data_IF_288370472381
#
_entry.id   IF_288370472381
#
_cell.length_a   1.000
_cell.length_b   1.000
_cell.length_c   1.000
_cell.angle_alpha   90.00
_cell.angle_beta   90.00
_cell.angle_gamma   90.00
#
_symmetry.space_group_name_H-M   'P 1'
#
loop_
_entity.id
_entity.type
_entity.pdbx_description
1 polymer ?
#
# COMPACT_ATOMS: atom_id res chain seq x y z
N UNK A 1 -18.80 -5.86 -0.33
CA UNK A 1 -17.90 -5.14 -0.64
C UNK A 1 -16.56 -6.08 -0.36
N UNK A 2 -15.67 -5.72 -1.48
CA UNK A 2 -14.18 -7.01 -1.55
C UNK A 2 -13.16 -5.89 -0.72
N UNK A 3 -13.65 -4.60 -0.55
CA UNK A 3 -11.95 -3.82 0.19
C UNK A 3 -13.01 -3.26 1.40
N UNK A 4 -11.83 -2.49 1.96
CA UNK A 4 -11.97 -1.44 3.01
C UNK A 4 -12.27 -0.33 2.24
N UNK A 5 -13.71 0.38 2.15
CA UNK A 5 -13.25 1.87 1.85
C UNK A 5 -12.99 2.78 2.67
N UNK A 6 -12.92 2.64 3.77
CA UNK A 6 -12.39 3.80 4.61
C UNK A 6 -10.96 3.94 4.59
N UNK A 7 -10.44 3.03 4.67
CA UNK A 7 -8.86 3.03 4.52
C UNK A 7 -8.32 3.38 3.27
N UNK A 8 -9.54 2.88 1.54
CA UNK A 8 -9.37 3.90 0.54
C UNK A 8 -9.44 5.03 0.89
N UNK A 9 -10.11 5.84 1.43
CA UNK A 9 -10.47 6.97 1.62
C UNK A 9 -9.31 7.54 2.24
N UNK A 10 -8.98 7.26 3.38
CA UNK A 10 -7.53 7.62 4.15
C UNK A 10 -6.48 7.70 3.00
N UNK A 11 -6.59 6.87 2.35
CA UNK A 11 -5.40 6.92 1.04
C UNK A 11 -5.46 8.23 0.19
N UNK A 12 -6.43 7.80 -0.25
CA UNK A 12 -7.02 9.18 -1.14
C UNK A 12 -6.76 10.89 -0.20
N UNK A 13 -7.22 11.12 0.88
CA UNK A 13 -6.77 12.44 1.49
C UNK A 13 -5.32 12.62 1.54
N UNK A 14 -4.66 10.96 1.51
CA UNK A 14 -2.74 12.07 1.58
C UNK A 14 -2.31 12.05 0.62
N UNK A 15 -3.18 11.79 -0.58
CA UNK A 15 -2.73 11.63 -2.06
C UNK A 15 -2.91 12.48 -2.71
N UNK A 16 -4.18 13.22 -2.15
CA UNK A 16 -4.34 14.08 -2.62
C UNK A 16 -3.74 15.31 -3.34
N UNK A 17 -2.71 15.52 -3.04
CA UNK A 17 -2.22 16.68 -3.81
C UNK A 17 -0.68 15.90 -4.64
N UNK A 18 -1.07 14.74 -5.01
CA UNK A 18 -0.09 13.81 -5.96
C UNK A 18 -0.51 14.01 -7.37
N UNK A 19 0.22 14.44 -7.82
CA UNK A 19 0.07 14.50 -8.90
C UNK A 19 -0.04 12.91 -9.53
N UNK A 20 -0.73 12.67 -11.12
CA UNK A 20 -0.84 11.59 -11.63
C UNK A 20 -1.03 10.34 -11.48
N UNK A 21 -1.90 10.19 -9.93
CA UNK A 21 -2.47 9.08 -9.40
C UNK A 21 -3.69 8.80 -10.48
N UNK A 22 -3.72 7.78 -10.74
CA UNK A 22 -4.99 7.16 -11.04
C UNK A 22 -5.95 5.99 -10.12
N UNK A 23 -6.77 5.56 -10.05
CA UNK A 23 -7.40 4.80 -9.04
C UNK A 23 -8.01 3.74 -10.16
N UNK A 24 -7.55 2.08 -10.32
CA UNK A 24 -8.31 1.17 -10.78
C UNK A 24 -8.69 0.53 -9.39
N UNK A 25 -9.37 -0.33 -10.27
CA UNK A 25 -9.92 -1.83 -9.51
C UNK A 25 -9.91 -2.64 -9.79
N UNK A 26 -9.22 -3.41 -9.38
CA UNK A 26 -8.22 -4.86 -9.76
C UNK A 26 -8.57 -5.64 -8.38
N UNK A 27 -8.89 -7.27 -8.57
CA UNK A 27 -8.43 -7.95 -7.55
C UNK A 27 -9.40 -8.23 -7.12
N UNK A 28 -10.28 -7.71 -7.09
CA UNK A 28 -11.61 -7.76 -5.86
C UNK A 28 -11.07 -6.17 -4.96
N UNK A 29 -10.43 -5.59 -5.61
CA UNK A 29 -9.67 -4.87 -4.36
C UNK A 29 -9.20 -3.28 -5.24
N UNK A 30 -8.46 -2.30 -4.93
CA UNK A 30 -8.51 -1.09 -5.35
C UNK A 30 -7.45 -0.85 -5.36
N UNK A 31 -6.77 -0.33 -6.30
CA UNK A 31 -5.46 0.13 -7.25
C UNK A 31 -5.03 1.48 -6.96
N UNK A 32 -4.00 2.27 -6.25
CA UNK A 32 -3.73 3.50 -6.98
C UNK A 32 -2.34 3.23 -7.37
N UNK A 33 -2.39 4.45 -8.69
CA UNK A 33 -1.39 3.32 -9.46
C UNK A 33 -0.74 5.07 -9.85
N UNK A 34 0.58 5.68 -9.83
CA UNK A 34 1.88 6.52 -10.46
C UNK A 34 2.48 6.34 -11.52
N UNK A 35 2.24 6.85 -12.43
CA UNK A 35 2.94 7.01 -13.97
C UNK A 35 2.57 5.41 -14.10
N UNK A 36 1.48 4.88 -14.34
CA UNK A 36 1.13 4.04 -14.63
C UNK A 36 1.61 2.21 -13.68
N UNK A 37 2.20 2.88 -12.67
CA UNK A 37 3.08 1.31 -11.58
C UNK A 37 1.39 1.51 -10.46
N UNK A 38 1.47 0.51 -10.28
CA UNK A 38 0.94 0.30 -9.07
C UNK A 38 1.74 0.86 -7.62
N UNK A 39 1.12 1.87 -6.76
CA UNK A 39 2.14 2.69 -5.75
C UNK A 39 1.46 1.74 -4.55
N UNK A 40 0.02 1.74 -4.75
CA UNK A 40 -1.11 1.78 -3.13
C UNK A 40 -1.93 0.53 -3.70
N UNK A 41 -2.25 0.32 -2.35
CA UNK A 41 -3.65 -0.61 -2.88
C UNK A 41 -4.09 -1.00 -1.70
N UNK A 42 -5.54 -1.80 -2.02
CA UNK A 42 -6.16 -1.92 -0.86
C UNK A 42 -6.77 -3.20 -1.04
N UNK A 43 -6.83 -4.09 -0.22
CA UNK A 43 -7.26 -5.70 -0.58
C UNK A 43 -8.27 -5.95 1.27
N UNK A 44 -9.04 -6.51 0.87
CA UNK A 44 -9.61 -6.33 2.04
C UNK A 44 -9.74 -5.37 3.18
N UNK A 45 -9.04 -5.39 4.09
CA UNK A 45 -8.49 -4.74 4.97
C UNK A 45 -6.89 -4.40 5.27
N UNK A 46 -6.13 -4.90 4.69
CA UNK A 46 -5.19 -4.47 4.14
C UNK A 46 -4.88 -3.69 3.38
N UNK A 47 -3.72 -3.08 3.46
CA UNK A 47 -2.95 -1.95 2.60
C UNK A 47 -1.91 -2.94 1.75
N UNK A 48 -1.94 -2.66 0.52
CA UNK A 48 -0.81 -2.65 -0.30
C UNK A 48 0.15 -1.82 -0.68
N UNK A 49 1.23 -1.72 -0.18
CA UNK A 49 2.06 -0.94 -0.28
C UNK A 49 3.47 -1.48 -1.08
N UNK A 50 3.98 -0.71 -2.19
CA UNK A 50 4.89 -1.02 -3.32
C UNK A 50 6.47 -0.34 -2.71
N UNK A 51 7.38 -1.14 -2.38
CA UNK A 51 8.40 -0.24 -2.03
C UNK A 51 9.76 -0.19 -2.89
N UNK A 52 10.81 0.23 -2.62
CA UNK A 52 12.39 -0.53 -2.90
C UNK A 52 12.51 -1.67 -2.49
N UNK A 53 12.95 -2.46 -3.57
CA UNK A 53 13.58 -4.25 -3.08
C UNK A 53 14.22 -4.19 -2.38
N UNK A 54 15.31 -3.38 -1.91
CA UNK A 54 16.44 -3.73 -1.40
C UNK A 54 15.75 -2.84 0.27
N UNK A 55 14.54 -2.23 0.38
CA UNK A 55 13.99 -2.38 1.43
C UNK A 55 13.19 -3.26 2.37
N UNK A 56 12.73 -4.12 1.37
CA UNK A 56 11.47 -4.59 1.96
C UNK A 56 11.52 -5.42 3.29
N UNK A 57 13.14 -6.11 3.35
CA UNK A 57 12.97 -7.11 4.94
C UNK A 57 13.21 -6.21 5.62
N UNK A 58 14.06 -4.95 5.59
CA UNK A 58 13.66 -3.52 6.30
C UNK A 58 12.09 -3.29 7.00
N UNK A 59 11.17 -3.37 6.15
CA UNK A 59 10.56 -2.51 6.25
C UNK A 59 9.23 -3.59 6.92
N UNK A 60 9.77 -5.13 6.59
CA UNK A 60 8.95 -6.27 6.91
C UNK A 60 9.05 -6.38 8.81
N UNK A 61 9.57 -6.10 9.27
CA UNK A 61 10.31 -5.50 10.69
C UNK A 61 9.60 -4.91 11.28
N UNK A 62 8.43 -3.77 10.64
CA UNK A 62 7.76 -3.28 11.29
C UNK A 62 6.26 -3.41 11.79
N UNK A 63 6.19 -3.28 12.60
CA UNK A 63 4.46 -3.72 13.03
C UNK A 63 3.53 -3.66 12.25
N UNK A 64 2.67 -4.48 12.17
CA UNK A 64 1.79 -4.65 10.99
C UNK A 64 2.13 -5.28 9.65
N UNK A 65 3.58 -4.86 9.38
CA UNK A 65 3.76 -5.62 8.04
C UNK A 65 3.74 -7.45 7.86
N UNK A 66 3.75 -7.42 6.40
CA UNK A 66 3.96 -8.96 6.27
C UNK A 66 4.51 -9.18 4.88
N UNK A 67 4.30 -10.18 4.39
CA UNK A 67 4.95 -10.62 2.83
C UNK A 67 3.44 -10.53 2.01
N UNK A 68 4.04 -9.95 0.76
CA UNK A 68 2.83 -9.78 -0.17
C UNK A 68 3.26 -11.12 -0.57
N UNK A 69 2.21 -12.48 -0.43
CA UNK A 69 2.74 -13.44 -0.94
C UNK A 69 1.47 -13.74 -2.09
N UNK A 70 1.25 -13.65 -3.24
CA UNK A 70 -0.08 -13.76 -4.44
C UNK A 70 0.30 -15.33 -4.76
N UNK A 71 1.35 -15.87 -5.13
CA UNK A 71 2.10 -17.26 -6.00
C UNK A 71 2.93 -18.22 -4.63
N UNK A 72 2.51 -18.11 -3.19
CA UNK A 72 3.33 -18.89 -2.20
C UNK A 72 4.78 -18.77 -2.26
N UNK A 73 5.27 -17.32 -2.94
CA UNK A 73 6.87 -16.91 -2.85
C UNK A 73 6.49 -15.40 -2.09
N UNK A 74 7.19 -14.88 -1.25
CA UNK A 74 7.28 -13.33 -1.03
C UNK A 74 7.59 -11.88 -2.41
N UNK A 75 6.83 -11.49 -2.86
CA UNK A 75 7.32 -10.42 -3.62
C UNK A 75 8.19 -9.49 -2.93
N UNK A 76 9.36 -9.56 -3.07
CA UNK A 76 10.13 -8.05 -3.16
C UNK A 76 9.90 -7.20 -3.81
N UNK A 77 9.53 -5.76 -2.69
CA UNK A 77 9.16 -4.50 -3.32
C UNK A 77 7.29 -4.46 -3.00
N UNK A 78 7.25 -5.74 -2.98
CA UNK A 78 5.69 -5.54 -2.12
C UNK A 78 5.22 -5.86 -0.71
N UNK A 79 4.25 -5.53 -0.32
CA UNK A 79 3.87 -5.50 1.35
C UNK A 79 2.50 -6.05 1.38
N UNK A 80 2.14 -6.64 2.52
CA UNK A 80 0.98 -6.47 2.94
C UNK A 80 0.59 -5.16 4.19
N UNK A 81 0.31 -4.33 4.53
CA UNK A 81 0.06 -3.40 5.77
C UNK A 81 -1.18 -3.78 6.46
N UNK A 82 -1.42 -4.68 7.76
CA UNK A 82 -2.62 -4.56 8.24
C UNK A 82 -2.97 -3.84 9.18
N UNK A 83 -4.52 -3.92 9.34
CA UNK A 83 -5.31 -2.99 10.44
C UNK A 83 -4.00 -2.29 11.31
N UNK A 84 -3.16 -3.19 11.81
CA UNK A 84 -1.89 -2.76 13.27
C UNK A 84 -1.42 -1.60 12.57
N UNK A 85 -0.57 -2.14 11.32
CA UNK A 85 -0.06 -0.85 10.67
C UNK A 85 -0.40 0.54 10.10
N UNK A 86 -1.93 0.32 10.06
CA UNK A 86 -2.30 1.67 9.46
C UNK A 86 -3.51 2.15 10.64
N UNK A 87 -3.03 1.92 11.95
CA UNK A 87 -4.47 2.00 12.96
C UNK A 87 -3.78 3.50 13.40
N UNK A 88 -2.60 3.93 13.48
CA UNK A 88 -2.03 5.22 14.06
C UNK A 88 -1.42 5.92 12.93
N UNK A 89 -2.45 7.16 12.53
CA UNK A 89 -2.18 8.29 11.70
C UNK A 89 -0.50 8.26 10.71
N UNK A 90 0.05 8.47 12.54
CA UNK A 90 1.70 8.58 12.08
C UNK A 90 2.41 7.08 11.30
N UNK A 91 1.68 6.42 11.39
CA UNK A 91 1.96 5.00 10.79
C UNK A 91 1.88 4.79 9.39
N UNK A 92 0.52 5.10 9.48
CA UNK A 92 -0.41 4.85 7.86
C UNK A 92 0.06 5.98 7.24
N UNK A 93 0.58 7.40 7.66
CA UNK A 93 1.14 8.32 6.78
C UNK A 93 2.72 7.85 6.08
N UNK A 94 3.48 7.05 6.98
CA UNK A 94 4.85 6.55 6.91
C UNK A 94 4.84 5.71 5.44
N UNK A 95 3.60 4.52 5.47
CA UNK A 95 3.54 3.70 4.59
C UNK A 95 2.94 4.21 3.34
N UNK A 96 1.51 5.05 3.35
CA UNK A 96 1.54 5.99 2.28
C UNK A 96 2.84 7.03 1.28
N UNK A 97 3.54 7.34 2.24
CA UNK A 97 5.10 8.21 1.98
C UNK A 97 5.91 7.28 1.21
N UNK A 98 6.22 6.28 1.93
CA UNK A 98 7.71 5.26 1.26
C UNK A 98 6.73 5.06 0.02
N UNK A 99 5.57 4.62 0.12
CA UNK A 99 5.11 3.48 -1.60
C UNK A 99 5.37 4.76 -2.47
N UNK A 100 4.73 6.32 -2.10
CA UNK A 100 5.00 7.38 -2.90
C UNK A 100 6.19 7.24 -3.36
N UNK A 101 7.32 7.64 -2.57
CA UNK A 101 8.34 7.86 -2.62
C UNK A 101 9.22 6.95 -3.23
N UNK A 102 8.80 5.98 -3.69
CA UNK A 102 9.56 4.66 -4.22
C UNK A 102 8.83 3.90 -5.37
N UNK A 103 7.82 4.73 -6.15
CA UNK A 103 7.34 5.01 -6.81
C UNK A 103 7.62 6.24 -8.03
N UNK A 104 7.78 7.22 -7.73
CA UNK A 104 8.11 8.55 -8.05
C UNK A 104 8.78 8.57 -9.58
#
# INVERSE_FOLDING_TARGET
>A
MAYNEKLADRIREVIAETKNIVEKKMFGGIAFMINDKMCLGVDKDDMIVRCEPNMTDDLLLKKGAKPFDLTSRPMKGWLLVTEEGTKSKKNFDYWVATAVEANK
#
